data_IF_276401402959
#
_entry.id   IF_276401402959
#
_cell.length_a   1.000
_cell.length_b   1.000
_cell.length_c   1.000
_cell.angle_alpha   90.00
_cell.angle_beta   90.00
_cell.angle_gamma   90.00
#
_symmetry.space_group_name_H-M   'P 1'
#
loop_
_entity.id
_entity.type
_entity.pdbx_description
1 polymer ?
#
# COMPACT_ATOMS: atom_id res chain seq x y z
N UNK A 1 -0.77 -16.53 18.90
CA UNK A 1 -0.16 -15.48 19.24
C UNK A 1 0.05 -14.09 17.61
N UNK A 2 -0.90 -13.46 17.63
CA UNK A 2 -1.05 -12.83 16.33
C UNK A 2 0.01 -11.46 16.26
N UNK A 3 1.17 -12.10 15.62
CA UNK A 3 2.23 -10.79 14.84
C UNK A 3 1.14 -9.85 14.02
N UNK A 4 1.21 -8.88 14.83
CA UNK A 4 0.73 -7.24 14.35
C UNK A 4 1.72 -7.07 12.85
N UNK A 5 0.97 -7.77 11.72
CA UNK A 5 1.20 -7.23 10.55
C UNK A 5 1.67 -5.66 10.36
N UNK A 6 2.78 -5.05 10.19
CA UNK A 6 2.80 -3.47 9.46
C UNK A 6 1.65 -3.05 9.00
N UNK A 7 1.14 -1.79 9.39
CA UNK A 7 0.29 -1.17 8.52
C UNK A 7 0.23 -1.39 7.13
N UNK A 8 -0.44 -1.47 6.04
CA UNK A 8 -0.66 -0.95 4.84
C UNK A 8 -0.24 0.98 4.58
N UNK A 9 0.77 1.64 4.76
CA UNK A 9 0.73 2.96 4.67
C UNK A 9 0.22 2.90 3.05
N UNK A 10 -0.72 3.76 2.45
CA UNK A 10 -0.80 3.91 1.36
C UNK A 10 -2.58 3.32 1.10
N UNK A 11 -3.08 2.58 1.46
CA UNK A 11 -4.39 2.39 1.42
C UNK A 11 -5.44 2.79 2.74
N UNK A 12 -6.03 3.17 2.34
CA UNK A 12 -7.11 4.12 3.10
C UNK A 12 -8.42 3.32 3.14
N UNK A 13 -8.99 2.73 4.42
CA UNK A 13 -10.34 2.42 4.75
C UNK A 13 -11.38 3.59 4.64
N UNK A 14 -11.38 5.12 5.07
CA UNK A 14 -12.22 5.47 4.74
C UNK A 14 -11.07 6.84 5.79
N UNK A 15 -11.89 7.97 4.46
CA UNK A 15 -11.80 9.36 4.95
C UNK A 15 -12.50 10.15 5.08
N UNK A 16 -12.50 10.80 6.16
CA UNK A 16 -13.73 12.17 6.27
C UNK A 16 -13.00 13.48 6.20
N UNK A 17 -13.73 14.21 5.43
CA UNK A 17 -13.49 14.94 4.58
C UNK A 17 -14.10 16.86 5.41
N UNK A 18 -13.53 17.44 6.25
CA UNK A 18 -13.81 18.51 6.23
C UNK A 18 -13.64 19.47 5.42
N UNK A 19 -14.77 20.52 5.02
CA UNK A 19 -14.25 21.62 4.16
C UNK A 19 -14.38 22.80 4.89
N UNK A 20 -13.15 23.84 4.40
CA UNK A 20 -12.81 24.90 4.78
C UNK A 20 -13.35 25.86 4.27
N UNK A 21 -12.61 26.29 3.03
CA UNK A 21 -12.83 27.26 1.84
C UNK A 21 -11.88 28.25 2.53
N UNK A 22 -11.34 28.50 3.52
CA UNK A 22 -11.14 29.60 3.93
C UNK A 22 -9.06 30.10 3.12
N UNK A 23 -9.54 31.76 3.24
CA UNK A 23 -7.99 32.40 2.92
C UNK A 23 -7.32 32.06 3.43
N UNK A 24 -5.93 31.58 3.70
CA UNK A 24 -4.88 31.59 4.54
C UNK A 24 -4.23 33.09 3.94
N UNK A 25 -4.08 33.89 5.47
CA UNK A 25 -3.00 34.94 5.24
C UNK A 25 -1.87 35.09 6.02
N UNK A 26 -0.76 35.95 5.28
CA UNK A 26 0.54 35.99 6.53
C UNK A 26 0.47 36.18 7.93
N UNK A 27 -0.30 37.34 8.33
CA UNK A 27 -0.20 37.56 9.28
C UNK A 27 -1.21 36.78 10.71
N UNK A 28 -2.62 36.27 9.66
CA UNK A 28 -3.89 35.25 10.33
C UNK A 28 -3.85 34.17 10.09
N UNK A 29 -2.83 32.77 10.45
CA UNK A 29 -2.96 31.77 10.27
C UNK A 29 -4.06 30.85 10.67
N UNK A 30 -4.71 29.97 9.74
CA UNK A 30 -5.47 29.09 10.21
C UNK A 30 -5.11 27.94 10.81
N UNK A 31 -6.48 27.61 11.55
CA UNK A 31 -6.24 26.53 12.73
C UNK A 31 -7.07 26.14 13.17
N UNK A 32 -7.49 24.92 13.24
CA UNK A 32 -8.41 23.68 13.52
C UNK A 32 -7.74 23.02 14.73
N UNK A 33 -8.73 21.98 15.38
CA UNK A 33 -8.56 21.11 16.33
C UNK A 33 -9.04 19.61 15.92
N UNK A 34 -7.82 18.57 15.66
CA UNK A 34 -8.36 17.13 15.63
C UNK A 34 -8.66 16.79 17.08
N UNK A 35 -10.19 16.12 17.56
CA UNK A 35 -10.18 15.10 17.87
C UNK A 35 -10.93 14.03 18.09
N UNK A 36 -10.77 13.19 16.63
CA UNK A 36 -10.90 12.20 16.02
C UNK A 36 -9.41 11.30 16.49
N UNK A 37 -10.08 10.23 17.68
CA UNK A 37 -9.65 9.10 18.50
C UNK A 37 -8.59 8.26 17.71
N UNK A 38 -9.43 7.78 16.33
CA UNK A 38 -8.63 6.74 15.61
C UNK A 38 -8.33 6.62 13.59
N UNK A 39 -8.08 8.66 13.95
CA UNK A 39 -6.93 8.79 12.48
C UNK A 39 -5.69 8.50 12.68
N UNK A 40 -4.58 7.70 11.34
CA UNK A 40 -3.86 7.10 11.27
C UNK A 40 -2.95 8.40 10.44
N UNK A 41 -3.70 9.10 8.93
CA UNK A 41 -2.99 10.12 8.14
C UNK A 41 -3.94 11.17 8.27
N UNK A 42 -3.34 12.72 8.16
CA UNK A 42 -4.13 13.98 7.58
C UNK A 42 -3.73 14.15 6.31
N UNK A 43 -4.84 14.16 5.25
CA UNK A 43 -4.69 15.49 3.64
C UNK A 43 -4.78 16.35 4.16
N UNK A 44 -3.72 17.38 3.59
CA UNK A 44 -4.33 18.47 3.74
C UNK A 44 -4.31 19.16 1.99
N UNK A 45 -5.37 19.79 1.92
CA UNK A 45 -6.00 20.17 0.33
C UNK A 45 -5.93 21.61 0.74
N UNK A 46 -4.77 22.21 -0.32
CA UNK A 46 -4.67 23.81 -0.13
C UNK A 46 -4.08 24.14 -1.65
N UNK A 47 -4.09 25.67 -1.66
CA UNK A 47 -3.43 26.05 -3.21
C UNK A 47 -3.88 27.65 -3.49
N UNK A 48 -4.03 27.82 -4.46
CA UNK A 48 -3.59 29.40 -4.94
C UNK A 48 -4.86 29.58 -5.78
N UNK A 49 -6.02 30.51 -5.65
CA UNK A 49 -7.19 30.55 -6.89
C UNK A 49 -6.30 31.08 -7.98
N UNK A 50 -5.52 32.22 -7.79
CA UNK A 50 -4.91 32.58 -9.58
C UNK A 50 -3.51 32.67 -8.86
N UNK A 51 -2.33 32.35 -9.62
CA UNK A 51 -1.17 33.10 -9.46
C UNK A 51 -0.20 33.26 -10.65
N UNK A 52 -0.40 35.13 -10.62
CA UNK A 52 0.80 35.67 -11.56
C UNK A 52 0.57 37.23 -11.00
N UNK A 53 1.94 37.41 -12.00
CA UNK A 53 2.54 39.03 -11.29
C UNK A 53 2.12 39.65 -12.39
N UNK A 54 1.58 40.64 -12.82
CA UNK A 54 1.70 41.51 -13.78
C UNK A 54 2.63 42.83 -13.72
N UNK A 55 3.22 43.13 -14.83
CA UNK A 55 4.35 43.89 -15.32
C UNK A 55 3.48 45.40 -15.27
N UNK A 56 4.56 46.73 -15.20
CA UNK A 56 3.63 47.60 -15.79
C UNK A 56 3.73 47.90 -17.29
N UNK A 57 3.76 47.09 -18.05
CA UNK A 57 3.77 46.83 -19.53
C UNK A 57 2.39 46.12 -19.31
N UNK A 58 1.79 45.08 -19.13
CA UNK A 58 0.66 44.12 -18.92
C UNK A 58 1.24 42.78 -19.19
N UNK A 59 2.61 42.75 -19.27
CA UNK A 59 3.00 41.20 -19.18
C UNK A 59 2.60 40.44 -17.94
N UNK A 60 2.14 38.63 -17.92
CA UNK A 60 2.05 37.57 -16.69
C UNK A 60 3.15 37.16 -16.63
N UNK A 61 3.57 37.37 -15.79
CA UNK A 61 4.90 36.61 -15.12
C UNK A 61 4.78 35.71 -14.20
N UNK A 62 5.21 34.58 -13.70
CA UNK A 62 5.39 33.55 -13.35
C UNK A 62 5.03 33.98 -11.54
N UNK A 63 4.79 33.71 -10.57
CA UNK A 63 5.38 33.99 -9.32
C UNK A 63 4.92 32.65 -8.48
N UNK A 64 5.52 32.98 -6.82
CA UNK A 64 6.11 31.78 -6.31
C UNK A 64 4.54 32.34 -5.19
N UNK A 65 4.54 31.15 -4.52
CA UNK A 65 4.02 31.32 -2.60
C UNK A 65 4.15 30.30 -1.73
N UNK A 66 4.94 30.70 -0.43
CA UNK A 66 5.41 28.88 -0.11
C UNK A 66 4.59 29.25 1.82
N UNK A 67 4.10 27.92 1.75
CA UNK A 67 3.13 27.79 2.76
C UNK A 67 3.39 26.83 3.67
N UNK A 68 3.07 27.17 5.04
CA UNK A 68 3.67 25.75 5.84
C UNK A 68 2.25 25.07 6.18
N UNK A 69 3.09 23.68 6.98
CA UNK A 69 1.95 22.62 7.31
C UNK A 69 2.67 22.69 9.02
N UNK A 70 1.78 23.43 10.18
CA UNK A 70 2.14 23.01 11.51
C UNK A 70 1.15 22.51 12.13
N UNK A 71 2.13 21.37 13.08
CA UNK A 71 1.18 20.64 13.96
C UNK A 71 2.25 21.04 15.50
N UNK A 72 0.76 20.61 16.37
CA UNK A 72 1.15 20.87 17.64
C UNK A 72 1.54 20.16 18.57
N UNK A 73 2.53 19.99 19.03
CA UNK A 73 3.08 19.09 19.94
C UNK A 73 3.63 19.78 21.02
N UNK A 74 3.05 19.06 22.11
CA UNK A 74 3.66 19.91 23.57
C UNK A 74 3.24 20.84 23.82
N UNK A 75 2.02 21.82 23.00
CA UNK A 75 1.65 23.16 23.51
C UNK A 75 2.36 24.02 22.21
N UNK A 76 3.81 23.35 21.47
CA UNK A 76 4.45 23.85 20.69
C UNK A 76 4.29 23.66 19.05
N UNK A 77 4.20 24.81 18.17
CA UNK A 77 3.40 24.74 16.82
C UNK A 77 5.17 24.40 16.07
N UNK A 78 5.15 22.74 15.94
CA UNK A 78 6.16 22.54 15.17
C UNK A 78 5.83 22.42 13.51
N UNK A 79 7.02 22.75 12.52
CA UNK A 79 6.52 22.70 11.18
C UNK A 79 6.92 21.48 10.54
N UNK A 80 5.93 20.55 10.13
CA UNK A 80 5.78 19.23 9.53
C UNK A 80 6.05 19.18 8.22
N UNK A 81 5.63 20.44 7.64
CA UNK A 81 6.12 20.12 6.17
C UNK A 81 5.89 21.57 5.48
N UNK A 82 6.77 22.01 4.80
CA UNK A 82 6.52 23.58 3.87
C UNK A 82 6.54 23.38 2.51
N UNK A 83 5.92 23.84 1.81
CA UNK A 83 5.60 23.77 0.43
C UNK A 83 5.81 25.27 -0.21
N UNK A 84 6.44 25.37 -1.41
CA UNK A 84 6.04 26.21 -2.36
C UNK A 84 5.73 25.92 -3.65
N UNK A 85 4.94 26.71 -4.17
CA UNK A 85 3.61 26.69 -5.20
C UNK A 85 4.72 27.95 -5.96
N UNK A 86 4.87 27.32 -7.11
CA UNK A 86 5.44 28.41 -8.12
C UNK A 86 5.11 27.86 -9.56
N UNK A 87 4.98 29.06 -10.40
CA UNK A 87 3.95 28.62 -12.19
C UNK A 87 3.26 29.65 -11.73
N UNK A 88 2.53 29.71 -12.96
CA UNK A 88 1.46 30.85 -13.84
C UNK A 88 -0.10 30.50 -13.67
N UNK A 89 -0.47 30.44 -13.06
CA UNK A 89 -2.16 30.38 -13.27
C UNK A 89 -3.27 31.47 -13.47
N UNK A 90 -4.12 31.17 -13.71
CA UNK A 90 -5.41 32.12 -13.91
C UNK A 90 -6.53 31.57 -13.47
N UNK A 91 -6.58 30.28 -13.46
CA UNK A 91 -7.60 29.55 -12.44
C UNK A 91 -7.09 28.41 -11.23
N UNK A 92 -8.09 28.27 -10.50
CA UNK A 92 -7.59 28.09 -9.01
C UNK A 92 -6.96 26.36 -9.47
N UNK A 93 -5.90 26.12 -8.48
CA UNK A 93 -5.08 25.26 -8.36
C UNK A 93 -4.81 24.68 -6.81
N UNK A 94 -5.06 23.84 -6.58
CA UNK A 94 -5.30 22.75 -5.76
C UNK A 94 -4.31 21.67 -5.78
N UNK A 95 -3.25 21.69 -4.43
CA UNK A 95 -2.49 20.74 -4.31
C UNK A 95 -2.46 19.92 -2.90
N UNK A 96 -2.47 18.48 -2.73
CA UNK A 96 -2.33 17.59 -1.64
C UNK A 96 -1.27 17.30 -1.04
N UNK A 97 -0.95 17.62 0.38
CA UNK A 97 -0.16 16.65 0.96
C UNK A 97 -0.50 15.76 2.70
N UNK A 98 0.10 14.53 2.57
CA UNK A 98 -0.49 14.12 3.39
C UNK A 98 0.78 14.09 4.36
N UNK A 99 0.51 13.66 5.63
CA UNK A 99 0.83 13.51 7.45
C UNK A 99 0.99 12.43 8.15
N UNK A 100 1.39 12.13 8.07
CA UNK A 100 1.32 10.33 9.22
C UNK A 100 1.79 10.15 10.46
N UNK A 101 2.70 11.37 10.75
CA UNK A 101 3.22 11.42 12.27
C UNK A 101 2.49 12.09 13.28
N UNK A 102 1.14 11.64 13.32
CA UNK A 102 0.64 12.82 14.13
C UNK A 102 0.55 12.76 15.63
N UNK A 103 0.59 13.81 16.23
CA UNK A 103 0.95 13.70 17.84
C UNK A 103 -0.74 13.69 18.43
N UNK A 104 -0.21 12.89 20.23
CA UNK A 104 -1.38 12.41 20.94
C UNK A 104 -2.91 13.39 20.75
N UNK A 105 -4.21 13.15 20.81
CA UNK A 105 -4.85 13.48 20.58
C UNK A 105 -5.43 14.06 22.23
N UNK A 106 -6.16 15.35 22.11
CA UNK A 106 -6.54 16.08 21.20
C UNK A 106 -5.21 17.25 20.36
N UNK A 107 -4.72 17.55 18.82
CA UNK A 107 -4.09 18.40 19.12
C UNK A 107 -4.12 19.43 17.97
N UNK A 108 -3.45 20.44 18.10
CA UNK A 108 -3.76 21.83 16.76
C UNK A 108 -3.07 21.68 15.77
N UNK A 109 -3.97 22.01 14.64
CA UNK A 109 -3.28 21.92 13.07
C UNK A 109 -3.20 23.66 12.46
N UNK A 110 -2.17 23.80 12.06
CA UNK A 110 -2.60 25.06 11.13
C UNK A 110 -1.45 25.21 10.10
N UNK A 111 -2.15 25.96 9.51
CA UNK A 111 -1.88 26.65 7.98
C UNK A 111 -1.28 28.16 8.18
N UNK A 112 0.25 28.59 8.20
CA UNK A 112 0.98 29.10 7.73
C UNK A 112 1.00 29.72 6.32
N UNK A 113 0.78 31.10 6.22
CA UNK A 113 1.72 31.64 4.98
C UNK A 113 2.99 32.24 5.10
N UNK A 114 3.66 31.96 4.35
CA UNK A 114 5.34 32.67 4.83
C UNK A 114 5.27 33.88 4.07
N UNK A 115 4.49 33.74 2.63
CA UNK A 115 5.04 34.73 1.60
C UNK A 115 4.06 35.97 1.86
N UNK A 116 4.48 37.33 1.88
CA UNK A 116 3.35 37.86 2.37
C UNK A 116 2.35 38.33 1.40
N UNK A 117 1.35 38.95 1.77
CA UNK A 117 -0.21 39.09 0.86
C UNK A 117 -0.04 40.29 -0.13
N UNK A 118 -0.55 40.08 -1.04
CA UNK A 118 -0.61 40.86 -1.75
C UNK A 118 -1.35 42.58 -1.43
N UNK A 119 -0.75 43.31 -1.72
CA UNK A 119 -1.26 44.77 -1.45
C UNK A 119 -1.72 45.38 -2.86
N UNK A 120 -1.03 44.78 -4.58
CA UNK A 120 -1.64 45.56 -5.28
C UNK A 120 -2.56 44.46 -6.24
N UNK A 121 -3.60 44.75 -7.06
CA UNK A 121 -3.65 43.95 -7.90
C UNK A 121 -3.15 43.44 -9.15
N UNK A 122 -1.93 44.21 -9.29
CA UNK A 122 -0.98 43.57 -10.46
C UNK A 122 -0.03 41.82 -10.03
N UNK A 123 -0.37 41.64 -8.23
CA UNK A 123 0.11 40.49 -7.85
C UNK A 123 -1.33 40.02 -7.33
N UNK A 124 -1.73 38.75 -8.20
CA UNK A 124 -2.63 37.93 -7.43
C UNK A 124 -1.74 36.46 -7.07
N UNK A 125 -2.17 36.15 -5.70
CA UNK A 125 -1.64 35.10 -5.16
C UNK A 125 -2.10 34.99 -4.09
N UNK A 126 -3.45 34.67 -3.92
CA UNK A 126 -4.39 34.39 -2.77
C UNK A 126 -4.34 32.73 -2.26
N UNK A 127 -4.04 32.83 -1.30
CA UNK A 127 -3.82 31.24 -1.50
C UNK A 127 -5.02 30.98 -0.54
N UNK A 128 -5.58 29.52 -0.69
CA UNK A 128 -6.67 28.85 0.04
C UNK A 128 -6.24 27.30 0.81
N UNK A 129 -7.01 27.72 1.93
CA UNK A 129 -6.91 26.04 2.85
C UNK A 129 -8.39 25.80 2.50
N UNK A 130 -8.58 24.38 1.21
CA UNK A 130 -9.59 23.74 1.07
C UNK A 130 -10.33 23.30 1.93
N UNK A 131 -9.77 21.73 2.37
CA UNK A 131 -10.27 21.24 3.24
C UNK A 131 -8.84 20.42 3.61
N UNK A 132 -9.18 19.73 4.92
CA UNK A 132 -8.56 18.60 5.17
C UNK A 132 -9.18 17.14 5.37
N UNK A 133 -8.71 15.85 5.10
CA UNK A 133 -9.19 14.63 5.48
C UNK A 133 -8.36 14.15 6.67
N UNK A 134 -9.34 13.49 7.11
CA UNK A 134 -8.62 12.53 8.59
C UNK A 134 -9.00 11.43 7.96
N UNK A 135 -7.77 10.38 7.38
CA UNK A 135 -7.36 9.43 6.67
C UNK A 135 -7.37 8.73 7.87
N UNK A 136 -8.09 7.18 7.42
CA UNK A 136 -8.05 5.86 9.10
C UNK A 136 -7.77 4.94 7.96
N UNK A 137 -6.58 4.45 8.27
CA UNK A 137 -5.70 2.96 7.29
C UNK A 137 -6.67 1.50 7.99
N UNK A 138 -6.67 0.92 6.57
CA UNK A 138 -6.67 -0.04 6.32
C UNK A 138 -6.42 -1.26 7.41
N UNK A 139 -7.11 -1.65 8.47
CA UNK A 139 -6.79 -2.63 9.50
C UNK A 139 -7.13 -4.31 8.77
N UNK A 140 -6.87 -4.28 7.79
CA UNK A 140 -6.88 -6.19 7.12
C UNK A 140 -5.94 -7.09 7.66
N UNK A 141 -6.76 -7.66 8.94
CA UNK A 141 -6.43 -8.81 9.43
C UNK A 141 -7.24 -9.53 8.79
N UNK A 142 -6.50 -9.96 7.47
CA UNK A 142 -6.06 -11.54 6.96
C UNK A 142 -5.48 -12.48 7.27
N UNK A 143 -5.23 -13.23 8.50
CA UNK A 143 -4.30 -13.81 8.54
C UNK A 143 -3.98 -15.07 7.77
N UNK A 144 -3.10 -15.48 6.82
CA UNK A 144 -2.52 -16.41 5.97
C UNK A 144 -3.00 -15.77 4.66
N UNK A 145 -3.75 -15.21 4.38
CA UNK A 145 -4.12 -14.17 3.24
C UNK A 145 -2.69 -13.63 2.76
N UNK A 146 -2.23 -14.10 1.25
CA UNK A 146 -1.11 -12.87 0.41
C UNK A 146 -2.16 -11.68 -0.25
N UNK A 147 -1.77 -10.75 0.04
CA UNK A 147 -2.35 -9.22 -0.64
C UNK A 147 -1.70 -8.68 -1.79
N UNK A 148 -1.68 -8.63 -2.62
CA UNK A 148 -1.18 -7.98 -3.70
C UNK A 148 -1.91 -6.34 -3.64
N UNK A 149 -0.78 -5.15 -3.73
CA UNK A 149 -1.27 -3.77 -4.10
C UNK A 149 -0.23 -3.41 -4.94
N UNK A 150 -1.33 -2.91 -6.77
CA UNK A 150 -0.57 -2.22 -7.07
C UNK A 150 -0.52 -0.84 -7.32
N UNK A 151 -0.04 0.24 -7.40
CA UNK A 151 -0.17 1.80 -6.83
C UNK A 151 0.35 2.19 -8.72
N UNK A 152 -0.68 2.67 -9.62
CA UNK A 152 -0.18 2.87 -11.11
C UNK A 152 -0.88 4.96 -10.84
N UNK A 153 0.21 5.20 -11.79
CA UNK A 153 -0.39 6.29 -12.36
C UNK A 153 -1.33 6.71 -13.04
N UNK A 154 -2.52 7.82 -12.68
CA UNK A 154 -3.38 7.58 -13.84
C UNK A 154 -3.37 8.11 -15.57
N UNK A 155 -2.42 8.98 -15.31
CA UNK A 155 -1.76 9.51 -16.70
C UNK A 155 -1.97 8.73 -17.69
N UNK A 156 -0.81 7.48 -16.92
CA UNK A 156 -0.31 6.56 -18.04
C UNK A 156 -0.87 5.49 -18.58
N UNK A 157 -2.45 5.44 -17.89
CA UNK A 157 -3.58 4.32 -18.11
C UNK A 157 -4.58 4.72 -18.89
N UNK A 158 -4.91 6.41 -18.66
CA UNK A 158 -5.99 7.05 -19.17
C UNK A 158 -7.12 6.47 -18.49
N UNK A 159 -8.60 5.92 -18.70
CA UNK A 159 -10.04 5.25 -18.59
C UNK A 159 -9.94 4.03 -18.46
N UNK A 160 -9.26 2.92 -19.04
CA UNK A 160 -9.10 1.77 -19.49
C UNK A 160 -8.75 1.16 -17.86
N UNK A 161 -9.15 -0.18 -17.48
CA UNK A 161 -9.06 -1.05 -16.26
C UNK A 161 -7.54 -1.89 -16.77
N UNK A 162 -6.87 -1.93 -16.02
CA UNK A 162 -6.02 -2.47 -15.90
C UNK A 162 -5.62 -4.33 -15.94
N UNK A 163 -5.30 -5.04 -16.58
CA UNK A 163 -6.10 -6.43 -16.72
C UNK A 163 -4.38 -6.82 -16.12
N UNK A 164 -4.42 -7.69 -15.46
CA UNK A 164 -2.83 -8.06 -14.67
C UNK A 164 -3.25 -9.68 -14.28
N UNK A 165 -2.18 -10.57 -14.96
CA UNK A 165 -2.22 -12.05 -14.72
C UNK A 165 -0.78 -12.21 -13.96
N UNK A 166 -0.65 -12.95 -12.82
CA UNK A 166 -0.23 -13.03 -11.96
C UNK A 166 0.53 -14.46 -11.91
N UNK A 167 1.43 -15.09 -11.95
CA UNK A 167 1.98 -16.54 -12.17
C UNK A 167 2.85 -16.20 -10.73
N UNK A 168 2.92 -17.23 -9.38
CA UNK A 168 3.10 -17.05 -7.95
C UNK A 168 2.88 -18.27 -7.85
N UNK A 169 4.37 -18.51 -7.64
CA UNK A 169 4.25 -19.56 -6.35
C UNK A 169 3.30 -19.49 -5.36
N UNK A 170 2.66 -20.87 -5.15
CA UNK A 170 1.65 -21.01 -3.86
C UNK A 170 2.34 -21.13 -2.22
N UNK A 171 1.62 -21.99 -1.77
CA UNK A 171 2.20 -22.36 -0.51
C UNK A 171 3.58 -22.79 -0.08
N UNK A 172 4.34 -22.65 0.90
CA UNK A 172 4.97 -23.54 1.29
C UNK A 172 4.72 -24.69 2.01
N UNK A 173 4.93 -26.03 1.95
CA UNK A 173 4.00 -27.13 2.34
C UNK A 173 5.43 -28.35 2.85
N UNK A 174 4.84 -29.13 3.17
CA UNK A 174 5.65 -30.18 3.75
C UNK A 174 6.16 -31.63 2.30
N UNK A 175 7.35 -31.39 2.20
CA UNK A 175 8.01 -32.02 1.26
C UNK A 175 9.17 -32.75 1.56
N UNK A 176 9.20 -34.07 1.31
CA UNK A 176 10.35 -35.21 1.72
C UNK A 176 11.54 -34.24 1.73
N UNK A 177 12.18 -34.68 2.85
CA UNK A 177 13.69 -34.21 3.28
C UNK A 177 14.93 -34.70 1.96
N UNK A 178 14.92 -35.52 0.80
CA UNK A 178 15.47 -36.06 -0.46
C UNK A 178 14.51 -35.35 -1.39
N UNK A 179 13.81 -34.87 -1.39
CA UNK A 179 13.28 -34.32 -2.97
C UNK A 179 13.64 -32.90 -3.09
N UNK A 180 13.79 -33.03 -4.41
CA UNK A 180 13.84 -31.28 -4.92
C UNK A 180 12.98 -31.27 -5.59
N UNK A 181 12.19 -30.30 -5.27
CA UNK A 181 10.58 -29.42 -5.89
C UNK A 181 10.95 -29.39 -7.06
N UNK A 182 12.35 -28.24 -7.28
CA UNK A 182 12.43 -27.58 -8.84
C UNK A 182 12.82 -28.32 -9.84
N UNK A 183 13.66 -29.86 -9.67
CA UNK A 183 13.99 -31.06 -10.08
C UNK A 183 13.71 -31.46 -10.41
N UNK A 184 12.41 -32.06 -9.39
CA UNK A 184 11.53 -33.18 -9.34
C UNK A 184 12.40 -34.67 -9.49
N UNK A 185 13.21 -34.50 -8.22
CA UNK A 185 14.25 -35.58 -8.26
C UNK A 185 14.24 -35.71 -6.96
N UNK A 186 14.34 -37.17 -6.20
CA UNK A 186 14.92 -37.76 -5.23
C UNK A 186 15.50 -38.26 -5.57
N UNK A 187 16.82 -37.69 -3.63
CA UNK A 187 18.36 -38.53 -3.89
C UNK A 187 18.24 -39.33 -2.82
N UNK A 188 18.85 -40.41 -2.75
CA UNK A 188 19.31 -41.13 -1.74
C UNK A 188 17.90 -41.74 -1.50
N UNK A 189 18.34 -42.34 0.08
CA UNK A 189 16.80 -43.37 0.21
C UNK A 189 16.24 -42.52 1.51
N UNK A 190 14.99 -42.26 1.28
CA UNK A 190 13.91 -41.54 2.25
C UNK A 190 13.50 -41.93 3.09
N UNK A 191 14.23 -41.69 4.92
CA UNK A 191 14.40 -41.72 5.82
C UNK A 191 12.81 -41.08 6.69
N UNK A 192 11.83 -40.73 5.65
CA UNK A 192 10.05 -40.67 6.53
C UNK A 192 10.20 -39.20 6.67
N UNK A 193 11.24 -38.36 6.94
CA UNK A 193 11.10 -36.79 7.32
C UNK A 193 11.22 -35.66 6.44
N UNK A 194 10.22 -34.40 6.59
CA UNK A 194 9.70 -33.62 5.74
C UNK A 194 10.80 -32.11 6.36
N UNK A 195 10.28 -31.72 5.11
CA UNK A 195 11.14 -30.23 4.80
C UNK A 195 10.39 -29.13 4.14
N UNK A 196 10.12 -27.78 4.41
CA UNK A 196 9.35 -27.27 3.70
C UNK A 196 9.91 -26.78 2.38
N UNK A 197 9.36 -26.95 2.05
CA UNK A 197 9.45 -26.63 0.20
C UNK A 197 7.71 -26.06 -0.15
N UNK A 198 8.02 -25.33 -1.59
CA UNK A 198 6.91 -24.84 -2.74
C UNK A 198 7.01 -26.44 -3.07
N UNK A 199 5.90 -26.79 -3.56
CA UNK A 199 5.78 -27.88 -4.72
C UNK A 199 4.25 -28.17 -5.35
N UNK A 200 4.52 -28.30 -6.98
CA UNK A 200 3.26 -28.20 -7.11
C UNK A 200 2.88 -30.11 -7.90
N UNK A 201 3.60 -31.25 -7.39
CA UNK A 201 3.60 -32.44 -7.36
C UNK A 201 2.11 -32.31 -6.23
N UNK A 202 1.18 -33.26 -7.28
CA UNK A 202 -0.34 -33.38 -6.36
C UNK A 202 -0.48 -34.23 -5.16
N UNK A 203 0.94 -35.22 -5.09
CA UNK A 203 0.74 -36.25 -3.88
C UNK A 203 1.46 -35.23 -2.65
N UNK A 204 2.48 -34.04 -2.71
CA UNK A 204 2.59 -33.73 -2.07
C UNK A 204 1.51 -32.22 -1.84
N UNK A 205 1.24 -31.67 -2.53
CA UNK A 205 -0.49 -30.59 -2.21
C UNK A 205 -1.32 -31.30 -1.47
N UNK A 206 -1.79 -33.10 -2.06
CA UNK A 206 -2.53 -33.98 -1.28
C UNK A 206 -1.86 -34.35 0.27
N UNK A 207 -0.68 -34.34 0.55
CA UNK A 207 0.08 -34.45 2.11
C UNK A 207 -0.74 -33.32 2.53
N UNK A 208 -0.59 -32.25 2.19
CA UNK A 208 -0.88 -30.99 3.30
C UNK A 208 -1.88 -30.60 3.17
N UNK A 209 -2.84 -31.01 2.31
CA UNK A 209 -4.44 -30.99 2.13
C UNK A 209 -4.91 -31.58 3.17
N UNK A 210 -4.22 -33.24 3.24
CA UNK A 210 -4.49 -34.04 4.85
C UNK A 210 -4.27 -33.73 5.80
N UNK A 211 -3.42 -33.00 6.07
CA UNK A 211 -2.68 -32.76 7.48
C UNK A 211 -2.36 -31.49 7.58
N UNK A 212 -2.44 -30.44 7.47
CA UNK A 212 -2.84 -28.80 7.50
C UNK A 212 -4.22 -28.91 8.63
N UNK A 213 -3.17 -28.48 10.12
CA UNK A 213 -4.33 -28.09 11.02
C UNK A 213 -5.63 -26.93 10.47
N UNK A 214 -5.69 -26.30 9.17
CA UNK A 214 -6.74 -25.29 8.90
C UNK A 214 -7.76 -25.57 7.94
N UNK A 215 -6.68 -26.09 6.74
CA UNK A 215 -7.63 -26.24 5.77
C UNK A 215 -8.00 -27.88 5.19
N UNK A 216 -7.81 -28.73 5.70
CA UNK A 216 -7.66 -30.11 5.87
C UNK A 216 -8.04 -30.74 6.96
N UNK A 217 -8.10 -32.21 6.70
CA UNK A 217 -8.87 -32.94 7.96
C UNK A 217 -7.82 -33.25 8.59
N UNK A 218 -7.07 -32.27 9.04
CA UNK A 218 -5.52 -32.81 9.88
C UNK A 218 -6.04 -32.44 11.68
N UNK A 219 -7.71 -31.56 11.43
CA UNK A 219 -8.24 -31.78 13.00
C UNK A 219 -8.83 -32.94 13.40
N UNK A 220 -8.86 -33.89 11.89
CA UNK A 220 -9.43 -35.28 12.46
C UNK A 220 -8.87 -36.53 12.13
N UNK A 221 -7.58 -36.20 11.00
CA UNK A 221 -6.82 -37.01 10.43
C UNK A 221 -5.28 -36.80 10.43
N UNK A 222 -4.85 -37.87 11.81
CA UNK A 222 -2.92 -36.72 12.35
C UNK A 222 -2.52 -37.30 10.62
N UNK A 223 -1.26 -37.06 10.51
CA UNK A 223 0.17 -37.39 9.89
C UNK A 223 0.05 -38.88 9.93
N UNK A 224 -0.35 -39.55 11.34
CA UNK A 224 -0.07 -40.96 11.30
C UNK A 224 -1.24 -41.85 11.01
N UNK A 225 -2.66 -40.82 10.28
CA UNK A 225 -3.78 -41.78 9.60
C UNK A 225 -3.23 -41.67 7.82
N UNK A 226 -2.00 -40.87 7.56
CA UNK A 226 -2.04 -40.88 6.43
C UNK A 226 -0.65 -42.08 5.86
N UNK A 227 -0.71 -42.80 4.84
CA UNK A 227 0.40 -43.73 4.56
C UNK A 227 1.70 -42.68 3.79
N UNK A 228 2.22 -42.01 4.38
CA UNK A 228 3.34 -41.52 3.54
C UNK A 228 4.56 -42.34 3.02
N UNK A 229 4.49 -43.56 3.45
CA UNK A 229 5.43 -44.81 2.19
C UNK A 229 4.14 -44.96 0.84
N UNK A 230 3.01 -45.08 0.79
CA UNK A 230 2.09 -44.85 -0.22
C UNK A 230 2.80 -43.75 -0.93
N UNK A 231 1.87 -42.53 -0.34
CA UNK A 231 2.13 -41.45 -1.23
C UNK A 231 3.42 -40.94 -2.18
N UNK A 232 4.93 -41.37 -1.11
CA UNK A 232 5.96 -41.23 -1.85
C UNK A 232 5.88 -41.58 -3.02
N UNK A 233 5.69 -43.28 -3.01
CA UNK A 233 5.70 -43.57 -4.28
C UNK A 233 4.52 -43.23 -5.37
N UNK A 234 3.71 -42.59 -4.83
CA UNK A 234 2.40 -41.90 -5.73
C UNK A 234 3.41 -40.41 -6.36
N UNK A 235 4.06 -39.50 -5.37
CA UNK A 235 4.59 -38.78 -6.19
C UNK A 235 5.55 -38.83 -6.83
N UNK A 236 6.97 -40.29 -6.46
CA UNK A 236 7.61 -40.80 -7.58
C UNK A 236 6.75 -40.65 -8.75
N UNK A 237 6.02 -41.25 -9.23
CA UNK A 237 5.30 -41.80 -10.49
C UNK A 237 4.64 -40.05 -10.73
N UNK A 238 4.14 -39.00 -10.31
CA UNK A 238 3.87 -38.10 -10.68
C UNK A 238 5.01 -37.14 -11.06
N UNK A 239 5.97 -37.30 -10.74
CA UNK A 239 7.39 -36.56 -10.77
C UNK A 239 8.34 -37.34 -12.43
N UNK A 240 7.74 -38.82 -12.99
CA UNK A 240 7.86 -39.34 -13.81
C UNK A 240 8.21 -38.28 -15.16
N UNK A 241 9.52 -38.42 -15.43
CA UNK A 241 9.55 -37.37 -16.68
C UNK A 241 8.37 -38.57 -18.13
N UNK A 242 7.61 -37.54 -19.16
CA UNK A 242 7.18 -38.07 -19.94
C UNK A 242 7.08 -37.40 -21.32
N UNK A 243 7.04 -37.92 -22.21
CA UNK A 243 7.07 -36.82 -23.55
C UNK A 243 5.90 -36.23 -23.64
N UNK A 244 5.96 -34.90 -23.93
CA UNK A 244 5.34 -33.70 -23.79
C UNK A 244 4.21 -32.95 -25.28
N UNK A 245 4.47 -34.39 -26.32
CA UNK A 245 3.69 -34.32 -27.67
C UNK A 245 4.42 -33.19 -28.01
N UNK A 246 5.06 -32.52 -27.99
CA UNK A 246 5.86 -31.26 -28.35
C UNK A 246 7.76 -31.30 -28.68
N UNK A 247 8.29 -32.22 -28.23
CA UNK A 247 9.69 -32.98 -28.54
C UNK A 247 10.49 -33.16 -27.36
N UNK A 248 9.87 -32.38 -25.76
CA UNK A 248 10.41 -32.09 -24.76
C UNK A 248 9.86 -33.13 -23.74
N UNK A 249 10.19 -33.11 -22.59
CA UNK A 249 9.42 -33.90 -21.69
C UNK A 249 9.03 -33.14 -20.58
N UNK A 250 7.32 -33.16 -19.94
CA UNK A 250 6.99 -33.01 -18.79
C UNK A 250 7.07 -34.11 -17.56
N UNK A 251 6.86 -33.56 -16.34
CA UNK A 251 6.72 -34.48 -15.29
C UNK A 251 4.84 -35.01 -15.61
N UNK A 252 4.76 -36.24 -15.35
CA UNK A 252 3.28 -37.47 -15.93
C UNK A 252 2.14 -36.38 -15.06
N UNK A 253 2.01 -35.98 -13.91
CA UNK A 253 1.35 -34.99 -13.61
C UNK A 253 1.94 -34.09 -12.77
N UNK A 254 1.40 -33.15 -12.65
CA UNK A 254 1.25 -31.49 -12.03
C UNK A 254 0.17 -30.60 -12.00
N UNK A 255 0.22 -29.52 -11.00
CA UNK A 255 -0.61 -28.64 -10.75
C UNK A 255 -0.11 -27.05 -11.34
#
# INVERSE_FOLDING_TARGET
>A
MSRNRPRWRDFESSGAETVLGVQVKHDNPVTRTITAANIDRLRFTFGVQSLVEANSKGDRNPTSVRLQIHLERYGQWVVEKEITITGKTTTQYLASVIVDNLPPRPFGIRMVRVTADSTTDQLQNNTVWSSYTEIIDVRQRYPNTAVIGLQVESEQFGSQQVTRNYHFFGRIIQVPSNYDPVARTYSGIWDGTFKPAYSNNPAWCLWDVLTHPRYGMGQRIGAADVDRWALYAIGQYCDQMVPDGFGGTEPRIDL
#
